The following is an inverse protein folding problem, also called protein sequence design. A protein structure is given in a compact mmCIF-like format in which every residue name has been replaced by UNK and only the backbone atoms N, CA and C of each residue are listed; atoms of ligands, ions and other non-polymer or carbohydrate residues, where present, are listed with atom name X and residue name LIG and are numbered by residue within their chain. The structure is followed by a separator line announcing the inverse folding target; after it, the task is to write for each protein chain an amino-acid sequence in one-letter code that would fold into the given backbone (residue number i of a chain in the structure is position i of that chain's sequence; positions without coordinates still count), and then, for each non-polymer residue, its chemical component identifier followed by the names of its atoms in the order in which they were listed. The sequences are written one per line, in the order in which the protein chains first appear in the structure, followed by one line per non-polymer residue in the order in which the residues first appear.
data_IF_925772003931
#
_entry.id   IF_925772003931
#
_cell.length_a   1.000
_cell.length_b   1.000
_cell.length_c   1.000
_cell.angle_alpha   90.00
_cell.angle_beta   90.00
_cell.angle_gamma   90.00
#
_symmetry.space_group_name_H-M   'P 1'
#
loop_
_entity.id
_entity.type
_entity.pdbx_description
1 polymer ?
#
# COMPACT_ATOMS: atom_id res chain seq x y z
N UNK A 1 -2.62 3.25 -27.25
CA UNK A 1 -1.37 3.26 -28.25
C UNK A 1 -0.34 2.35 -27.98
N UNK A 2 0.51 2.00 -28.97
CA UNK A 2 0.95 0.94 -27.92
C UNK A 2 2.39 1.97 -26.96
N UNK A 3 3.07 1.69 -26.45
CA UNK A 3 4.04 1.48 -25.18
C UNK A 3 5.26 1.99 -26.54
N UNK A 4 5.80 3.02 -25.86
CA UNK A 4 6.87 3.48 -26.81
C UNK A 4 8.36 3.65 -26.24
N UNK A 5 8.20 3.78 -25.01
CA UNK A 5 9.33 3.66 -23.91
C UNK A 5 9.52 2.10 -22.98
N UNK A 6 11.02 1.56 -22.58
CA UNK A 6 10.96 0.93 -21.60
C UNK A 6 10.12 0.77 -20.34
N UNK A 7 9.48 0.28 -19.91
CA UNK A 7 8.98 0.17 -18.63
C UNK A 7 10.11 0.10 -17.27
N UNK A 8 9.60 1.31 -16.49
CA UNK A 8 10.28 1.96 -15.74
C UNK A 8 11.51 0.88 -14.36
N UNK A 9 10.30 0.00 -14.23
CA UNK A 9 11.04 -1.39 -13.34
C UNK A 9 11.63 -2.48 -14.08
N UNK A 10 11.63 -2.34 -15.71
CA UNK A 10 12.87 -3.27 -16.25
C UNK A 10 13.97 -1.96 -16.50
N UNK A 11 14.35 -0.74 -16.88
CA UNK A 11 14.99 0.30 -16.73
C UNK A 11 15.79 0.60 -15.77
N UNK A 12 14.86 0.64 -14.02
CA UNK A 12 15.47 0.69 -13.26
C UNK A 12 16.66 -1.04 -12.59
N UNK A 13 16.40 -1.75 -12.72
CA UNK A 13 17.20 -3.04 -12.25
C UNK A 13 18.38 -3.36 -13.39
N UNK A 14 18.51 -2.51 -14.90
CA UNK A 14 19.31 -3.04 -16.15
C UNK A 14 20.08 -1.55 -16.29
N UNK A 15 19.05 -0.37 -16.62
CA UNK A 15 19.71 0.97 -17.46
C UNK A 15 19.79 1.90 -16.54
N UNK A 16 19.58 2.05 -15.47
CA UNK A 16 19.36 3.21 -14.35
C UNK A 16 20.33 3.19 -13.56
N UNK A 17 21.29 1.90 -13.50
CA UNK A 17 22.75 1.62 -12.77
C UNK A 17 23.55 2.75 -13.24
N UNK A 18 23.67 2.58 -14.72
CA UNK A 18 24.52 3.08 -15.86
C UNK A 18 24.84 4.71 -15.27
N UNK A 19 25.65 5.31 -14.80
CA UNK A 19 26.14 6.35 -14.42
C UNK A 19 25.77 7.47 -15.53
N UNK A 20 25.25 7.25 -16.68
CA UNK A 20 25.00 7.69 -18.43
C UNK A 20 23.41 8.60 -17.56
N UNK A 21 22.76 7.52 -16.81
CA UNK A 21 21.43 7.42 -16.30
C UNK A 21 21.37 7.87 -15.32
N UNK A 22 22.00 8.51 -14.07
CA UNK A 22 21.75 8.82 -13.37
C UNK A 22 20.96 10.59 -13.10
N UNK A 23 20.88 11.21 -14.47
CA UNK A 23 19.73 11.78 -14.54
C UNK A 23 18.56 11.92 -14.89
N UNK A 24 17.91 10.64 -14.89
CA UNK A 24 17.14 9.90 -15.09
C UNK A 24 16.36 10.01 -13.91
N UNK A 25 17.43 9.44 -12.82
CA UNK A 25 16.76 9.08 -11.31
C UNK A 25 16.75 10.24 -10.47
N UNK A 26 18.06 11.36 -10.73
CA UNK A 26 18.11 12.22 -9.86
C UNK A 26 16.31 13.48 -10.27
N UNK A 27 16.20 13.26 -11.63
CA UNK A 27 15.14 13.82 -11.73
C UNK A 27 14.17 13.62 -11.29
N UNK A 28 13.86 11.86 -11.28
CA UNK A 28 12.34 11.65 -11.00
C UNK A 28 12.73 12.26 -9.32
N UNK A 29 14.07 11.52 -8.50
CA UNK A 29 13.33 11.84 -6.86
C UNK A 29 13.59 13.36 -6.25
N UNK A 30 14.23 14.30 -7.65
CA UNK A 30 14.02 15.82 -7.27
C UNK A 30 12.68 16.25 -7.18
N UNK A 31 11.66 15.80 -8.51
CA UNK A 31 10.35 15.55 -8.18
C UNK A 31 9.61 15.69 -7.07
N UNK A 32 9.78 13.91 -6.82
CA UNK A 32 9.61 13.62 -5.64
C UNK A 32 9.47 13.97 -4.68
N UNK A 33 10.71 13.89 -4.12
CA UNK A 33 10.95 15.07 -2.34
C UNK A 33 10.83 16.50 -2.70
N UNK A 34 10.87 17.39 -3.80
CA UNK A 34 10.35 18.50 -3.84
C UNK A 34 11.57 19.57 -3.59
N UNK A 35 12.66 18.92 -3.85
CA UNK A 35 14.50 19.75 -3.77
C UNK A 35 15.32 18.84 -4.98
N UNK A 36 16.59 19.70 -5.33
CA UNK A 36 17.22 18.97 -6.20
C UNK A 36 17.75 18.49 -5.76
N UNK A 37 17.54 17.15 -6.59
CA UNK A 37 18.40 16.00 -5.57
C UNK A 37 19.98 15.73 -7.03
N UNK A 38 20.72 15.35 -6.18
CA UNK A 38 21.94 14.97 -7.41
C UNK A 38 22.79 13.64 -6.82
N UNK A 39 22.80 12.65 -7.32
CA UNK A 39 23.42 11.01 -7.10
C UNK A 39 24.90 11.26 -7.53
N UNK A 40 25.44 11.25 -6.58
CA UNK A 40 26.97 10.79 -6.51
C UNK A 40 27.19 9.16 -6.71
N UNK A 41 26.56 8.44 -6.66
CA UNK A 41 26.65 7.03 -6.83
C UNK A 41 25.59 6.30 -6.44
N UNK A 42 26.05 4.87 -7.16
CA UNK A 42 25.05 3.69 -7.04
C UNK A 42 25.62 2.70 -6.12
N UNK A 43 24.96 3.11 -5.05
CA UNK A 43 25.84 1.70 -4.07
C UNK A 43 25.37 -0.11 -4.68
N UNK A 44 26.41 -0.51 -3.91
CA UNK A 44 25.91 -1.69 -4.16
C UNK A 44 25.59 -2.45 -2.38
N UNK A 45 24.81 -2.83 -2.41
CA UNK A 45 24.72 -3.65 -0.86
C UNK A 45 25.50 -4.68 -0.98
N UNK A 46 26.13 -4.88 0.41
CA UNK A 46 26.84 -5.94 1.16
C UNK A 46 25.84 -7.79 0.88
N UNK A 47 24.80 -7.27 1.10
CA UNK A 47 23.60 -8.56 0.23
C UNK A 47 23.99 -8.97 -0.74
N UNK A 48 24.71 -8.60 -1.60
CA UNK A 48 25.20 -9.51 -2.23
C UNK A 48 26.31 -11.03 -2.28
N UNK A 49 26.74 -10.49 -0.70
CA UNK A 49 27.85 -11.58 -0.39
C UNK A 49 27.76 -12.19 1.26
N UNK A 50 26.36 -13.00 1.45
CA UNK A 50 27.15 -13.67 2.28
C UNK A 50 25.75 -14.71 2.84
N UNK A 51 25.79 -16.30 2.60
CA UNK A 51 24.69 -17.11 2.64
C UNK A 51 23.54 -17.48 1.69
N UNK A 52 23.23 -18.25 1.67
CA UNK A 52 22.25 -18.56 0.83
C UNK A 52 20.66 -18.77 1.54
N UNK A 53 20.38 -18.47 2.67
CA UNK A 53 19.89 -18.62 3.64
C UNK A 53 19.55 -16.95 3.76
N UNK A 54 20.07 -16.11 3.62
CA UNK A 54 19.59 -14.68 4.31
C UNK A 54 18.33 -14.00 3.23
N UNK A 55 17.27 -13.75 3.62
CA UNK A 55 16.13 -13.25 2.86
C UNK A 55 16.96 -12.00 2.29
N UNK A 56 17.56 -12.52 0.67
CA UNK A 56 18.49 -11.52 -0.11
C UNK A 56 17.20 -10.63 -0.23
N UNK A 57 17.93 -9.35 0.63
CA UNK A 57 17.09 -7.93 0.23
C UNK A 57 18.07 -7.51 -0.97
N UNK A 58 17.48 -7.80 -2.04
CA UNK A 58 18.14 -7.24 -3.56
C UNK A 58 17.38 -6.19 -3.94
N UNK A 59 17.72 -4.65 -3.16
CA UNK A 59 16.87 -3.59 -3.31
C UNK A 59 17.37 -3.22 -5.12
N UNK A 60 16.07 -2.56 -5.47
CA UNK A 60 16.21 -2.31 -7.00
C UNK A 60 17.55 -1.45 -7.40
N UNK A 61 17.66 -0.14 -6.52
CA UNK A 61 18.17 0.84 -6.31
C UNK A 61 18.57 1.54 -4.58
N UNK A 62 20.02 1.22 -4.67
CA UNK A 62 20.45 2.13 -3.30
C UNK A 62 21.38 2.90 -4.12
N UNK A 63 20.79 4.52 -4.08
CA UNK A 63 21.86 5.85 -4.30
C UNK A 63 22.11 6.26 -3.00
N UNK A 64 23.16 7.17 -3.08
CA UNK A 64 23.93 8.32 -1.91
C UNK A 64 23.87 9.63 -2.77
N UNK A 65 22.97 10.32 -2.60
CA UNK A 65 23.24 11.80 -2.98
C UNK A 65 24.04 12.47 -2.17
N UNK A 66 24.61 14.05 -3.18
CA UNK A 66 25.75 14.75 -2.94
C UNK A 66 25.97 15.21 -1.09
N UNK A 67 25.01 15.33 -0.47
CA UNK A 67 24.70 15.09 0.76
C UNK A 67 24.78 14.17 1.89
N UNK A 68 25.26 13.32 1.25
CA UNK A 68 25.60 12.06 1.97
C UNK A 68 24.32 11.05 2.52
N UNK A 69 23.26 11.71 1.91
CA UNK A 69 21.46 10.98 2.33
C UNK A 69 21.54 9.46 1.52
N UNK A 70 21.21 8.48 2.14
CA UNK A 70 20.95 7.10 0.95
C UNK A 70 19.16 7.08 0.67
N UNK A 71 19.31 7.01 -0.36
CA UNK A 71 17.71 6.85 -1.42
C UNK A 71 17.85 5.44 -1.64
N UNK A 72 16.98 4.43 -0.99
CA UNK A 72 16.73 3.06 -1.25
C UNK A 72 15.44 3.80 -2.28
N UNK A 73 15.44 2.69 -3.30
CA UNK A 73 14.72 2.87 -4.69
C UNK A 73 13.76 1.55 -5.09
N UNK A 74 12.72 1.08 -4.33
CA UNK A 74 12.12 -0.54 -4.86
C UNK A 74 10.80 -0.57 -5.65
N UNK A 75 10.74 -1.42 -6.69
CA UNK A 75 9.57 -1.11 -7.81
C UNK A 75 8.87 -2.58 -7.55
N UNK A 76 8.18 -2.95 -7.28
CA UNK A 76 7.36 -4.12 -7.08
C UNK A 76 5.87 -4.11 -7.58
N UNK A 77 5.47 -5.23 -8.28
CA UNK A 77 4.65 -5.71 -8.99
C UNK A 77 3.55 -6.55 -8.25
N UNK A 78 4.37 -7.45 -7.81
CA UNK A 78 3.61 -8.79 -7.00
C UNK A 78 2.98 -8.03 -5.67
N UNK A 79 1.67 -8.53 -5.31
CA UNK A 79 0.75 -8.39 -4.55
C UNK A 79 2.04 -9.01 -3.48
N UNK A 80 2.28 -8.38 -2.24
CA UNK A 80 2.78 -8.82 -0.61
C UNK A 80 2.45 -8.07 0.21
N UNK A 81 1.81 -9.20 1.34
CA UNK A 81 0.82 -8.61 2.50
C UNK A 81 2.02 -8.03 3.63
N UNK A 82 3.21 -8.29 3.39
CA UNK A 82 4.27 -7.86 4.76
C UNK A 82 4.81 -6.81 4.22
N UNK A 83 5.10 -6.54 2.86
CA UNK A 83 5.44 -5.60 2.26
C UNK A 83 5.76 -4.13 3.36
N UNK A 84 5.20 -3.61 4.00
CA UNK A 84 5.04 -2.31 5.47
C UNK A 84 6.32 -3.06 6.06
N UNK A 85 6.39 -4.18 6.81
CA UNK A 85 7.05 -4.99 7.34
C UNK A 85 8.79 -4.55 5.99
N UNK A 86 8.89 -5.21 4.84
CA UNK A 86 9.84 -5.17 4.09
C UNK A 86 10.09 -3.93 3.51
N UNK A 87 9.30 -2.54 3.97
CA UNK A 87 9.99 -0.92 4.21
C UNK A 87 10.67 -0.75 5.56
N UNK A 88 10.16 -1.61 6.55
CA UNK A 88 10.62 -1.31 7.35
C UNK A 88 12.03 -1.99 7.98
N UNK A 89 11.98 -3.13 7.40
CA UNK A 89 13.32 -3.67 7.58
C UNK A 89 14.35 -3.25 6.67
N UNK A 90 13.60 -2.64 5.48
CA UNK A 90 15.42 -2.34 3.91
C UNK A 90 15.82 -0.95 4.87
N UNK A 91 14.79 -0.02 5.38
CA UNK A 91 15.80 1.25 6.15
C UNK A 91 16.63 0.75 7.30
N UNK A 92 15.99 0.09 8.35
CA UNK A 92 16.69 -0.41 9.16
C UNK A 92 17.81 -0.81 9.54
N UNK A 93 17.72 -1.93 8.15
CA UNK A 93 19.16 -2.46 7.43
C UNK A 93 19.98 -1.74 6.97
N UNK A 94 19.83 -0.56 5.89
CA UNK A 94 20.47 0.54 5.52
C UNK A 94 21.18 1.29 6.90
N UNK A 95 20.78 1.50 7.64
CA UNK A 95 21.34 2.93 8.71
C UNK A 95 22.32 1.16 9.35
N UNK A 96 22.23 0.07 9.84
CA UNK A 96 22.88 -0.69 10.35
C UNK A 96 23.99 -1.07 9.73
N UNK A 97 24.03 -0.86 8.09
CA UNK A 97 25.20 -1.24 7.24
C UNK A 97 25.84 -0.14 7.52
N UNK A 98 25.62 1.07 7.34
CA UNK A 98 26.03 2.81 7.21
C UNK A 98 26.85 2.88 8.07
N UNK A 99 26.66 2.59 9.51
CA UNK A 99 27.38 2.94 10.33
C UNK A 99 28.11 1.77 10.85
N UNK A 100 29.40 2.01 10.66
CA UNK A 100 30.74 1.29 11.48
C UNK A 100 31.05 1.05 12.83
N UNK A 101 30.88 -0.05 12.93
CA UNK A 101 31.06 -0.68 14.61
C UNK A 101 32.46 0.83 15.43
N UNK A 102 31.78 1.73 16.58
CA UNK A 102 32.66 2.28 16.77
C UNK A 102 32.50 4.20 16.66
N UNK A 103 31.45 4.17 15.31
CA UNK A 103 31.14 5.38 15.15
C UNK A 103 29.95 6.20 15.93
N UNK A 104 30.38 6.98 15.99
CA UNK A 104 28.97 7.85 16.74
C UNK A 104 27.81 7.94 16.32
N UNK A 105 26.61 7.91 16.79
CA UNK A 105 25.13 7.81 16.33
C UNK A 105 25.06 9.32 15.19
N UNK A 106 25.82 10.39 15.79
CA UNK A 106 25.74 11.37 14.77
C UNK A 106 25.64 11.17 13.53
N UNK A 107 26.95 10.24 13.13
CA UNK A 107 26.79 9.63 11.82
C UNK A 107 25.90 8.94 10.58
N UNK A 108 25.14 8.38 11.57
CA UNK A 108 23.42 7.53 11.21
C UNK A 108 22.97 8.65 9.76
N UNK A 109 23.02 8.09 8.65
CA UNK A 109 22.60 8.89 7.17
C UNK A 109 21.31 8.67 7.50
N UNK A 110 20.57 10.16 6.92
CA UNK A 110 19.53 10.08 6.82
C UNK A 110 18.91 9.25 5.37
N UNK A 111 17.80 8.42 5.51
CA UNK A 111 17.35 7.48 4.53
C UNK A 111 16.06 8.19 3.92
N UNK A 112 15.87 7.98 2.47
CA UNK A 112 14.76 8.17 2.08
C UNK A 112 14.19 6.69 1.42
N UNK A 113 13.07 6.21 1.25
CA UNK A 113 12.66 5.08 1.40
C UNK A 113 11.37 5.02 -0.19
N UNK A 114 11.79 5.32 -1.35
CA UNK A 114 10.77 5.21 -2.49
C UNK A 114 10.12 4.44 -3.14
N UNK A 115 9.03 3.57 -2.34
CA UNK A 115 8.23 2.24 -2.71
C UNK A 115 7.66 2.78 -3.91
N UNK A 116 7.66 2.41 -4.84
CA UNK A 116 6.40 2.08 -6.59
C UNK A 116 5.92 1.15 -6.48
N UNK A 117 4.71 0.80 -5.85
CA UNK A 117 3.97 -0.24 -6.20
C UNK A 117 2.82 -0.81 -7.43
N UNK A 118 3.08 -1.65 -8.30
CA UNK A 118 1.66 -1.70 -9.51
C UNK A 118 1.00 -2.43 -8.31
N UNK A 119 0.56 -2.51 -7.15
CA UNK A 119 -0.90 -3.66 -6.79
C UNK A 119 -1.07 -3.11 -5.65
N UNK A 120 -2.35 -3.25 -4.87
CA UNK A 120 -3.34 -2.52 -4.12
C UNK A 120 -2.65 -3.09 -2.68
N UNK A 121 -2.03 -1.78 -2.22
CA UNK A 121 -1.42 -1.87 -0.99
C UNK A 121 -1.85 -1.10 -0.31
N UNK A 122 -2.32 -1.29 0.73
CA UNK A 122 -3.23 -0.76 1.96
C UNK A 122 -4.72 0.07 1.22
N UNK A 123 -4.83 0.84 2.43
CA UNK A 123 -6.19 1.43 1.88
C UNK A 123 -5.80 2.52 2.07
N UNK A 124 -6.75 3.73 0.89
CA UNK A 124 -6.70 5.02 0.59
C UNK A 124 -6.43 5.47 -0.78
N UNK A 125 -7.51 6.47 -1.18
CA UNK A 125 -7.59 6.81 -2.08
C UNK A 125 -6.83 7.47 -3.41
N UNK A 126 -5.51 8.09 -2.52
CA UNK A 126 -4.90 8.94 -3.18
C UNK A 126 -3.90 7.73 -3.24
N UNK A 127 -2.76 8.63 -4.72
CA UNK A 127 -1.79 7.45 -5.43
C UNK A 127 -0.22 7.65 -4.81
N UNK A 128 0.14 8.82 -4.00
CA UNK A 128 0.90 8.77 -3.78
C UNK A 128 1.34 9.55 -1.55
N UNK A 129 1.59 8.67 -1.04
CA UNK A 129 1.88 8.97 0.66
C UNK A 129 2.94 9.55 0.65
N UNK A 130 3.58 10.28 1.63
CA UNK A 130 4.21 10.59 2.09
C UNK A 130 4.48 10.37 4.10
N UNK A 131 5.37 9.71 4.21
CA UNK A 131 5.65 8.87 5.59
C UNK A 131 6.58 9.70 6.29
N UNK A 132 6.52 10.60 7.44
CA UNK A 132 7.50 11.67 7.97
C UNK A 132 7.35 11.17 9.61
N UNK A 133 8.58 11.07 10.27
CA UNK A 133 8.35 10.78 11.31
C UNK A 133 8.44 12.50 12.34
N UNK A 134 7.46 12.48 13.06
CA UNK A 134 6.98 13.88 13.71
C UNK A 134 6.26 13.00 15.29
N UNK A 135 7.40 13.69 16.59
CA UNK A 135 6.79 13.51 17.75
C UNK A 135 5.87 14.64 18.17
N UNK A 136 4.46 14.33 19.05
CA UNK A 136 3.67 15.09 19.23
C UNK A 136 3.27 14.87 20.60
N UNK A 137 3.42 15.99 21.57
CA UNK A 137 3.16 15.56 23.10
C UNK A 137 1.87 15.36 23.31
N UNK A 138 1.90 14.04 24.12
CA UNK A 138 0.68 13.54 24.53
C UNK A 138 -0.64 14.44 25.55
N UNK A 139 -0.07 15.18 25.77
CA UNK A 139 -0.55 16.04 26.86
C UNK A 139 -1.24 17.69 26.34
N UNK A 140 -0.27 18.01 25.77
CA UNK A 140 -0.08 19.54 25.01
C UNK A 140 -0.42 19.50 23.35
N UNK A 141 -0.49 18.71 22.91
CA UNK A 141 -0.55 18.20 21.61
C UNK A 141 0.51 19.23 20.88
N UNK A 142 1.64 19.78 21.20
CA UNK A 142 2.91 20.29 21.22
C UNK A 142 3.28 19.68 19.67
N UNK A 143 4.09 19.81 18.81
CA UNK A 143 5.08 19.27 18.03
C UNK A 143 6.59 19.55 18.97
N UNK A 144 7.54 18.48 18.87
CA UNK A 144 8.44 18.59 19.13
C UNK A 144 9.51 18.84 18.43
N UNK A 145 10.59 20.12 19.04
CA UNK A 145 11.38 20.49 18.20
C UNK A 145 12.72 20.67 18.46
N UNK A 146 13.63 20.76 17.63
CA UNK A 146 15.28 20.44 17.95
C UNK A 146 15.56 21.41 18.72
N UNK A 147 16.58 21.30 19.99
CA UNK A 147 17.35 22.81 20.63
C UNK A 147 18.28 23.46 19.69
N UNK A 148 18.56 24.70 20.10
CA UNK A 148 19.63 25.22 19.02
C UNK A 148 20.65 24.60 19.19
N UNK A 149 21.46 23.62 19.86
CA UNK A 149 22.58 23.71 19.76
C UNK A 149 22.30 22.48 18.76
N UNK A 150 21.39 21.18 18.98
CA UNK A 150 21.01 20.55 18.34
C UNK A 150 21.22 20.77 16.48
N UNK A 151 19.99 21.90 16.41
CA UNK A 151 19.83 22.71 14.80
C UNK A 151 21.59 23.09 14.22
N UNK A 152 22.28 23.37 15.23
CA UNK A 152 23.69 24.04 15.07
C UNK A 152 24.43 22.76 14.67
N UNK A 153 24.56 21.89 15.28
CA UNK A 153 25.75 20.14 15.34
C UNK A 153 25.25 19.68 14.01
N UNK A 154 23.70 19.30 13.85
CA UNK A 154 23.19 18.70 12.92
C UNK A 154 22.95 19.28 12.03
N UNK A 155 23.10 20.85 11.75
CA UNK A 155 22.28 21.56 10.62
C UNK A 155 21.10 20.95 10.37
N UNK A 156 20.04 20.71 11.01
CA UNK A 156 18.66 20.45 10.88
C UNK A 156 17.82 21.44 11.14
N UNK A 157 16.43 21.75 10.67
CA UNK A 157 15.22 22.55 11.19
C UNK A 157 14.62 22.18 11.78
N UNK A 158 13.93 20.92 11.53
CA UNK A 158 13.23 19.59 12.19
C UNK A 158 13.72 18.78 12.77
N UNK A 159 12.97 17.60 13.97
CA UNK A 159 13.55 16.52 14.25
C UNK A 159 13.67 15.15 13.25
N UNK A 160 12.08 15.12 12.31
CA UNK A 160 11.75 14.54 11.31
C UNK A 160 13.53 14.53 9.79
N UNK A 161 14.04 15.51 9.66
CA UNK A 161 15.19 15.51 9.03
C UNK A 161 16.50 14.04 9.40
N UNK A 162 16.20 14.10 10.87
CA UNK A 162 17.12 13.07 11.03
C UNK A 162 16.58 11.48 10.17
N UNK A 163 15.28 11.63 10.98
CA UNK A 163 14.30 10.12 10.56
C UNK A 163 14.26 9.59 9.49
N UNK A 164 14.34 8.46 9.11
CA UNK A 164 13.77 7.91 7.58
C UNK A 164 12.52 8.59 7.27
N UNK A 165 12.29 8.73 5.58
CA UNK A 165 11.17 9.59 5.60
C UNK A 165 10.66 8.43 3.96
N UNK A 166 9.83 8.26 4.27
CA UNK A 166 9.05 6.95 3.16
C UNK A 166 8.47 7.76 2.01
N UNK A 167 8.25 7.36 1.09
CA UNK A 167 7.51 7.79 -0.57
C UNK A 167 6.84 6.21 -0.77
N UNK A 168 5.93 6.29 -0.77
CA UNK A 168 4.67 4.86 -1.32
C UNK A 168 3.78 5.46 -2.52
N UNK A 169 4.47 5.16 -3.49
CA UNK A 169 3.54 5.27 -5.19
C UNK A 169 2.99 4.48 -5.19
N UNK A 170 1.39 4.37 -5.13
CA UNK A 170 0.69 3.15 -6.00
C UNK A 170 0.30 3.61 -7.14
N UNK A 171 0.93 3.26 -8.47
CA UNK A 171 0.90 3.77 -9.80
C UNK A 171 -0.28 3.33 -10.65
N UNK A 172 -0.83 1.96 -10.09
CA UNK A 172 -2.14 2.08 -10.60
C UNK A 172 -3.88 2.61 -10.13
N UNK A 173 -3.45 3.25 -8.69
CA UNK A 173 -4.44 4.44 -8.56
C UNK A 173 -4.41 5.56 -9.21
N UNK A 174 -3.46 6.00 -9.93
CA UNK A 174 -3.36 7.22 -10.50
C UNK A 174 -4.06 7.47 -12.09
N UNK A 175 -4.75 8.17 -11.91
CA UNK A 175 -6.15 7.97 -12.90
C UNK A 175 -6.16 8.56 -14.32
N UNK A 176 -4.56 9.09 -14.45
CA UNK A 176 -4.07 9.25 -16.12
C UNK A 176 -3.78 10.56 -16.66
N UNK A 177 -4.52 11.39 -15.63
CA UNK A 177 -4.39 12.63 -15.81
C UNK A 177 -3.13 13.51 -15.16
N UNK A 178 -1.94 13.77 -15.83
CA UNK A 178 -0.77 14.63 -15.44
C UNK A 178 -1.49 15.88 -15.09
N UNK A 179 -0.87 16.82 -13.61
CA UNK A 179 -1.59 18.09 -13.38
C UNK A 179 -0.44 18.88 -13.15
N UNK A 180 0.56 17.95 -12.49
CA UNK A 180 2.34 18.77 -12.43
C UNK A 180 3.33 17.62 -12.80
N UNK A 181 4.57 17.74 -12.51
CA UNK A 181 5.56 17.53 -13.16
C UNK A 181 5.93 15.94 -12.56
N UNK A 182 5.44 15.71 -10.61
CA UNK A 182 5.82 14.58 -10.21
C UNK A 182 4.29 13.78 -11.11
N UNK A 183 2.81 14.22 -11.33
CA UNK A 183 2.39 13.74 -12.02
C UNK A 183 2.71 13.17 -13.75
N UNK A 184 3.98 13.84 -14.28
CA UNK A 184 4.20 13.15 -15.65
C UNK A 184 4.87 12.02 -15.08
N UNK A 185 5.73 12.13 -13.99
CA UNK A 185 6.56 10.65 -13.77
C UNK A 185 5.77 9.97 -13.56
N UNK A 186 4.54 10.17 -12.47
CA UNK A 186 3.72 8.75 -12.12
C UNK A 186 3.06 8.09 -13.88
N UNK A 187 2.58 9.14 -14.63
CA UNK A 187 1.99 8.76 -16.22
C UNK A 187 3.33 8.18 -16.19
N UNK A 188 4.65 7.97 -16.84
CA UNK A 188 5.70 7.83 -17.14
C UNK A 188 5.72 6.04 -16.72
N UNK A 189 5.75 6.02 -15.51
CA UNK A 189 5.62 5.09 -14.34
C UNK A 189 4.36 4.11 -14.54
N UNK A 190 2.77 4.71 -14.58
CA UNK A 190 1.85 3.46 -15.46
C UNK A 190 1.55 3.70 -16.85
N UNK A 191 2.28 4.16 -17.99
CA UNK A 191 1.87 4.29 -19.17
C UNK A 191 2.91 3.85 -19.98
N UNK A 192 4.36 3.95 -19.69
CA UNK A 192 5.20 3.55 -20.64
C UNK A 192 5.73 4.38 -21.51
N UNK A 193 5.65 5.69 -21.59
CA UNK A 193 5.13 6.98 -21.93
C UNK A 193 5.57 8.26 -21.37
N UNK A 194 6.11 9.11 -22.57
CA UNK A 194 5.80 10.21 -22.00
C UNK A 194 6.04 11.13 -23.02
N UNK A 195 5.04 12.09 -22.92
CA UNK A 195 4.28 13.22 -24.02
C UNK A 195 5.42 14.16 -24.57
N UNK A 196 4.90 15.00 -25.25
CA UNK A 196 5.96 16.10 -26.16
C UNK A 196 5.66 17.55 -25.23
N UNK A 197 4.59 17.42 -24.32
CA UNK A 197 4.69 18.47 -23.27
C UNK A 197 5.35 18.44 -22.10
N UNK A 198 5.60 17.11 -21.82
CA UNK A 198 6.14 16.82 -19.82
C UNK A 198 7.63 18.13 -20.38
N UNK A 199 7.62 18.04 -19.17
CA UNK A 199 8.85 19.06 -18.64
C UNK A 199 9.08 18.94 -17.51
N UNK A 200 8.71 18.05 -16.76
CA UNK A 200 9.51 17.04 -15.41
C UNK A 200 10.97 16.17 -15.41
N UNK A 201 11.83 16.96 -14.67
CA UNK A 201 13.09 16.96 -14.50
C UNK A 201 13.70 15.55 -14.98
N UNK A 202 14.33 15.15 -15.82
CA UNK A 202 14.93 13.88 -16.32
C UNK A 202 14.06 13.22 -16.95
N UNK A 203 12.70 13.32 -17.24
CA UNK A 203 12.01 12.80 -18.50
C UNK A 203 12.56 13.60 -20.12
N UNK A 204 13.16 14.11 -19.75
CA UNK A 204 14.19 14.67 -21.49
C UNK A 204 14.70 13.49 -21.72
N UNK A 205 15.81 13.50 -20.67
CA UNK A 205 17.07 12.12 -20.90
C UNK A 205 15.75 10.96 -20.55
N UNK A 206 15.07 11.07 -19.76
CA UNK A 206 14.26 8.95 -20.43
C UNK A 206 13.72 9.08 -21.21
N UNK A 207 12.94 10.21 -22.38
CA UNK A 207 12.69 10.05 -23.34
C UNK A 207 13.91 9.85 -24.14
N UNK A 208 14.86 10.15 -24.27
CA UNK A 208 16.00 9.80 -25.30
C UNK A 208 16.71 8.24 -25.29
N UNK A 209 16.75 8.04 -23.93
CA UNK A 209 17.45 6.97 -23.27
C UNK A 209 17.15 5.53 -23.65
N UNK A 210 15.35 5.76 -23.12
CA UNK A 210 14.88 5.03 -22.69
C UNK A 210 13.46 4.63 -23.97
N UNK A 211 13.68 4.36 -25.22
CA UNK A 211 13.02 3.82 -26.00
C UNK A 211 13.51 2.85 -26.30
N UNK A 212 12.05 1.51 -26.59
CA UNK A 212 12.11 0.34 -26.99
C UNK A 212 13.49 0.00 -28.18
N UNK A 213 13.23 0.80 -28.85
CA UNK A 213 14.14 0.86 -30.09
C UNK A 213 15.20 1.18 -30.58
N UNK A 214 15.94 1.52 -29.23
CA UNK A 214 17.18 2.10 -28.99
C UNK A 214 17.72 0.91 -28.30
N UNK A 215 16.87 -0.10 -28.00
CA UNK A 215 18.02 -1.10 -26.87
C UNK A 215 18.56 -2.50 -28.59
N UNK A 216 19.63 -3.10 -27.97
CA UNK A 216 20.03 -3.93 -29.15
C UNK A 216 19.25 -5.24 -29.24
N UNK A 217 19.56 -6.16 -30.07
CA UNK A 217 18.50 -7.21 -30.39
C UNK A 217 18.30 -7.99 -29.34
N UNK A 218 19.44 -8.47 -28.47
CA UNK A 218 19.71 -9.39 -27.25
C UNK A 218 18.67 -8.51 -25.96
N UNK A 219 18.71 -7.39 -26.11
CA UNK A 219 18.08 -6.42 -25.03
C UNK A 219 16.53 -6.42 -24.99
N UNK A 220 16.51 -6.46 -26.18
CA UNK A 220 15.09 -6.36 -27.09
C UNK A 220 13.98 -7.49 -26.82
N UNK A 221 14.90 -8.58 -27.25
CA UNK A 221 14.05 -10.01 -26.75
C UNK A 221 13.93 -10.05 -25.33
N UNK A 222 14.93 -9.99 -24.45
CA UNK A 222 15.01 -10.11 -22.89
C UNK A 222 14.00 -9.22 -22.70
N UNK A 223 13.35 -7.75 -23.05
CA UNK A 223 12.08 -6.98 -23.04
C UNK A 223 11.46 -7.78 -23.06
N UNK A 224 10.60 -7.97 -25.12
CA UNK A 224 10.13 -8.54 -24.93
C UNK A 224 9.13 -10.00 -23.83
N UNK A 225 10.38 -11.21 -24.14
CA UNK A 225 10.01 -11.62 -23.30
C UNK A 225 9.81 -11.26 -21.92
N UNK A 226 10.40 -10.27 -20.80
CA UNK A 226 10.17 -9.65 -19.55
C UNK A 226 8.28 -9.17 -19.81
N UNK A 227 7.85 -8.96 -20.88
CA UNK A 227 6.75 -8.15 -21.02
C UNK A 227 5.76 -9.03 -21.30
N UNK A 228 6.05 -10.18 -22.02
CA UNK A 228 5.23 -11.79 -22.22
C UNK A 228 5.01 -12.34 -20.58
N UNK A 229 6.02 -12.18 -20.14
CA UNK A 229 5.95 -12.88 -18.85
C UNK A 229 4.47 -12.28 -17.95
N UNK A 230 5.01 -10.46 -17.66
CA UNK A 230 4.32 -9.86 -16.90
C UNK A 230 2.70 -9.88 -16.83
N UNK A 231 2.57 -10.39 -18.51
CA UNK A 231 0.96 -10.28 -19.21
C UNK A 231 0.26 -11.44 -18.73
N UNK A 232 1.17 -12.63 -18.52
CA UNK A 232 0.40 -13.72 -18.31
C UNK A 232 0.46 -14.10 -16.85
N UNK A 233 0.93 -13.04 -16.47
CA UNK A 233 1.10 -13.39 -14.40
C UNK A 233 -0.03 -11.88 -14.50
N UNK A 234 -0.32 -11.35 -14.64
CA UNK A 234 -1.89 -9.86 -14.96
C UNK A 234 -3.20 -11.50 -14.95
N UNK A 235 -2.89 -11.52 -16.18
CA UNK A 235 -4.00 -13.05 -16.18
C UNK A 235 -4.17 -14.39 -15.31
N UNK A 236 -3.10 -14.34 -14.63
CA UNK A 236 -2.80 -15.32 -13.65
C UNK A 236 -3.72 -14.85 -12.48
N UNK A 237 -3.33 -13.73 -12.34
CA UNK A 237 -3.85 -13.19 -10.63
C UNK A 237 -5.37 -12.48 -11.06
N UNK A 238 -5.72 -11.77 -11.75
CA UNK A 238 -7.14 -11.66 -12.41
C UNK A 238 -8.00 -12.85 -12.96
N UNK A 239 -7.69 -13.72 -12.96
CA UNK A 239 -8.18 -15.03 -13.14
C UNK A 239 -8.34 -15.71 -11.43
N UNK A 240 -7.30 -15.92 -11.00
CA UNK A 240 -7.54 -16.04 -9.68
C UNK A 240 -8.59 -15.08 -8.35
N UNK A 241 -8.02 -14.10 -8.50
CA UNK A 241 -8.83 -12.53 -8.13
C UNK A 241 -10.90 -13.08 -8.72
N UNK A 242 -10.75 -13.17 -9.83
CA UNK A 242 -12.11 -13.37 -9.85
C UNK A 242 -12.81 -14.95 -9.97
N UNK A 243 -11.94 -16.45 -9.91
CA UNK A 243 -12.53 -17.26 -8.24
C UNK A 243 -12.92 -16.62 -7.35
N UNK A 244 -11.32 -16.37 -7.00
CA UNK A 244 -11.85 -15.88 -5.46
C UNK A 244 -13.14 -15.12 -4.40
N UNK A 245 -14.03 -13.97 -5.40
CA UNK A 245 -14.70 -13.53 -5.51
C UNK A 245 -16.14 -13.99 -5.55
N UNK A 246 -16.07 -15.08 -6.46
CA UNK A 246 -17.28 -16.11 -6.82
C UNK A 246 -17.28 -17.11 -5.55
N UNK A 247 -15.76 -17.84 -5.33
CA UNK A 247 -16.83 -18.55 -3.84
C UNK A 247 -16.76 -17.26 -2.63
N UNK A 248 -16.10 -16.07 -2.63
CA UNK A 248 -16.75 -15.08 -1.53
C UNK A 248 -18.43 -15.15 -1.65
N UNK A 249 -18.65 -15.10 -2.52
CA UNK A 249 -20.13 -14.53 -2.87
C UNK A 249 -20.90 -15.80 -2.46
N UNK A 250 -20.63 -17.09 -3.17
CA UNK A 250 -21.20 -18.32 -3.30
C UNK A 250 -21.31 -18.55 -1.49
N UNK A 251 -20.14 -18.42 -0.42
CA UNK A 251 -19.97 -18.97 0.65
C UNK A 251 -20.96 -17.40 1.65
N UNK A 252 -20.88 -16.38 1.32
CA UNK A 252 -21.61 -15.57 1.76
C UNK A 252 -23.20 -16.02 1.47
N UNK A 253 -23.60 -16.24 0.10
CA UNK A 253 -24.48 -16.22 0.25
C UNK A 253 -25.29 -17.79 1.28
N UNK A 254 -24.43 -18.46 1.26
CA UNK A 254 -24.70 -19.31 2.15
C UNK A 254 -25.19 -19.20 3.26
N UNK A 255 -24.14 -18.72 3.96
CA UNK A 255 -24.10 -18.01 5.09
C UNK A 255 -25.08 -17.01 5.71
N UNK A 256 -25.48 -16.59 4.63
CA UNK A 256 -26.74 -15.59 4.82
C UNK A 256 -28.31 -16.27 4.79
N UNK A 257 -28.09 -17.21 3.98
CA UNK A 257 -29.34 -18.66 3.88
C UNK A 257 -29.45 -18.65 5.11
N UNK A 258 -28.66 -19.47 5.81
CA UNK A 258 -28.47 -20.34 7.00
C UNK A 258 -28.71 -19.42 8.07
N UNK A 259 -28.25 -18.22 8.55
CA UNK A 259 -28.28 -17.38 9.44
C UNK A 259 -29.83 -16.81 8.92
N UNK A 260 -30.54 -16.26 8.24
CA UNK A 260 -31.74 -16.30 7.49
C UNK A 260 -33.17 -17.26 7.69
N UNK A 261 -32.40 -18.28 7.25
CA UNK A 261 -33.49 -19.73 8.28
C UNK A 261 -33.64 -20.31 9.68
N UNK A 262 -32.63 -19.64 10.69
CA UNK A 262 -32.18 -19.52 11.76
C UNK A 262 -32.87 -18.81 12.66
N UNK A 263 -33.02 -17.42 12.09
CA UNK A 263 -33.68 -16.39 12.59
C UNK A 263 -35.01 -16.55 12.05
N UNK A 264 -35.21 -16.61 10.91
CA UNK A 264 -37.03 -16.94 10.78
C UNK A 264 -37.35 -17.96 11.86
N UNK A 265 -37.02 -19.25 11.87
CA UNK A 265 -36.83 -20.24 12.40
C UNK A 265 -37.87 -20.01 13.99
N UNK A 266 -36.48 -19.34 14.59
CA UNK A 266 -36.67 -18.72 15.82
C UNK A 266 -37.76 -17.81 16.00
N UNK A 267 -38.09 -16.64 15.52
CA UNK A 267 -39.12 -16.17 15.37
C UNK A 267 -40.57 -16.83 14.64
N UNK A 268 -40.67 -17.65 14.22
CA UNK A 268 -41.76 -18.27 13.72
C UNK A 268 -42.05 -19.33 15.00
N UNK A 269 -41.08 -19.80 15.96
CA UNK A 269 -41.32 -20.64 16.91
C UNK A 269 -41.92 -19.32 18.07
N UNK A 270 -41.31 -18.50 18.31
CA UNK A 270 -41.95 -17.25 19.47
C UNK A 270 -43.31 -16.90 18.85
N UNK A 271 -43.32 -16.65 18.00
CA UNK A 271 -44.89 -15.93 17.38
C UNK A 271 -45.90 -16.93 18.07
N UNK A 272 -45.39 -18.65 16.69
CA UNK A 272 -46.15 -19.43 17.18
C UNK A 272 -47.05 -19.65 18.83
N UNK A 273 -45.48 -19.96 19.51
CA UNK A 273 -45.87 -19.81 20.95
C UNK A 273 -46.79 -18.69 21.62
N UNK A 274 -46.63 -17.80 21.30
CA UNK A 274 -47.62 -16.23 21.93
C UNK A 274 -48.54 -16.39 21.39
N UNK A 275 -49.41 -16.68 20.00
CA UNK A 275 -50.48 -17.34 19.44
C UNK A 275 -51.04 -18.22 20.24
N UNK A 276 -50.36 -19.56 20.40
CA UNK A 276 -50.90 -20.99 21.46
C UNK A 276 -51.54 -19.96 22.47
N UNK A 277 -50.54 -19.08 23.19
CA UNK A 277 -51.27 -18.51 24.49
C UNK A 277 -52.15 -17.87 24.31
N UNK A 278 -52.44 -16.97 23.23
CA UNK A 278 -53.79 -16.33 22.92
C UNK A 278 -55.00 -17.13 22.65
N UNK A 279 -54.76 -18.01 21.59
CA UNK A 279 -55.77 -19.03 21.51
C UNK A 279 -56.32 -19.85 22.97
N UNK A 280 -55.60 -20.86 23.94
CA UNK A 280 -55.64 -21.11 25.06
C UNK A 280 -56.05 -19.72 25.98
N UNK A 281 -56.49 -18.92 25.94
CA UNK A 281 -56.58 -17.71 26.72
C UNK A 281 -58.55 -17.65 26.23
N UNK A 282 -58.10 -17.52 24.89
CA UNK A 282 -59.95 -17.22 24.61
C UNK A 282 -60.32 -18.30 24.55
N UNK A 283 -59.91 -19.73 24.53
CA UNK A 283 -61.35 -20.95 24.88
C UNK A 283 -61.61 -20.69 26.13
N UNK A 284 -60.42 -20.71 27.28
CA UNK A 284 -60.55 -20.56 28.45
C UNK A 284 -61.43 -19.62 29.22
N UNK A 285 -61.40 -18.22 28.37
CA UNK A 285 -62.64 -17.41 28.40
C UNK A 285 -63.77 -17.45 27.97
N UNK A 286 -64.17 -18.03 26.78
CA UNK A 286 -65.00 -18.84 26.62
C UNK A 286 -65.99 -19.81 27.16
N UNK A 287 -65.29 -20.61 28.14
CA UNK A 287 -65.62 -21.77 28.97
C UNK A 287 -66.18 -21.00 30.29
N UNK A 288 -65.69 -20.09 30.28
CA UNK A 288 -66.26 -18.76 31.69
C UNK A 288 -65.27 -19.31 33.01
N UNK A 289 -63.74 -19.63 32.69
CA UNK A 289 -62.93 -19.49 33.73
C UNK A 289 -62.37 -18.19 34.14
N UNK A 290 -62.18 -18.24 35.40
CA UNK A 290 -61.50 -16.70 35.80
C UNK A 290 -60.44 -16.38 35.47
N UNK A 291 -60.39 -14.50 35.36
CA UNK A 291 -59.33 -14.19 34.81
C UNK A 291 -57.98 -14.43 35.15
N UNK A 292 -57.83 -14.35 36.59
CA UNK A 292 -56.79 -14.63 37.63
C UNK A 292 -56.38 -16.39 37.01
N UNK A 293 -57.22 -17.40 37.03
CA UNK A 293 -56.87 -18.66 36.95
C UNK A 293 -56.48 -18.88 35.19
N UNK A 294 -56.82 -17.98 34.13
CA UNK A 294 -56.61 -18.00 32.51
C UNK A 294 -55.19 -17.54 32.77
N UNK A 295 -54.75 -16.54 33.63
CA UNK A 295 -53.29 -15.66 33.86
C UNK A 295 -52.65 -16.39 34.04
N UNK A 296 -52.71 -17.16 35.25
CA UNK A 296 -51.90 -18.06 35.66
C UNK A 296 -51.22 -18.96 35.15
N UNK A 297 -52.35 -19.82 33.69
CA UNK A 297 -52.18 -20.90 32.99
C UNK A 297 -51.51 -20.78 31.90
N UNK A 298 -51.38 -19.22 31.39
CA UNK A 298 -50.78 -18.60 29.69
C UNK A 298 -50.10 -17.86 30.06
N UNK A 299 -49.70 -17.03 31.35
CA UNK A 299 -48.47 -16.41 31.33
C UNK A 299 -49.48 -15.04 30.40
N UNK A 300 -50.20 -14.68 30.22
CA UNK A 300 -50.67 -13.78 30.00
C UNK A 300 -51.13 -12.27 31.06
N UNK A 301 -51.31 -11.33 30.76
CA UNK A 301 -51.51 -10.26 31.84
C UNK A 301 -53.07 -10.08 31.75
N UNK A 302 -53.51 -9.67 32.95
CA UNK A 302 -54.90 -9.17 33.13
C UNK A 302 -55.52 -8.82 32.01
N UNK A 303 -54.36 -7.48 31.23
CA UNK A 303 -55.22 -6.73 30.27
C UNK A 303 -55.13 -7.04 29.00
N UNK A 304 -53.72 -8.06 29.06
CA UNK A 304 -53.84 -8.91 27.57
C UNK A 304 -55.85 -9.53 27.31
N UNK A 305 -55.80 -10.35 28.11
CA UNK A 305 -57.17 -11.43 28.44
C UNK A 305 -58.32 -10.86 28.85
N UNK A 306 -58.24 -9.25 29.24
CA UNK A 306 -59.24 -9.08 28.89
C UNK A 306 -59.83 -8.31 27.73
N UNK A 307 -58.86 -7.81 26.88
CA UNK A 307 -58.54 -7.13 26.04
C UNK A 307 -59.20 -8.51 24.37
N UNK A 308 -59.20 -9.68 24.84
CA UNK A 308 -59.34 -11.25 24.22
C UNK A 308 -60.43 -11.44 23.51
#
# INVERSE_FOLDING_TARGET
MPQTHIRFDWAIKKLLRNKANYVVLAGFLSELLGKQIKIQSILESESNRQAEDDKLNRVDILAENDQGELILVEVQNSTEQDYFHRMLYGTAKLITEFLEKGEPYSKVKKVYSVNIVYFSLGQGDDYIYQGKLDFHGLHLKDKLKPSINQKKLFNIKKVSEIFPEYYVIKVNNFNDVAKDTLDEWIYFLKKSQIKEEFTAQGLAEAKANLLVDSLSEEERANYLRYMENRRYEVSIIEGSRSEGRLEGIEEGIKQGLEEGIKQGKQQGLEQGKQQEKVNIARTFKHKGIDIETIAEATGLTRTEIEEL
#
